data_IF_931987104095
#
_entry.id   IF_931987104095
#
_cell.length_a   1.000
_cell.length_b   1.000
_cell.length_c   1.000
_cell.angle_alpha   90.00
_cell.angle_beta   90.00
_cell.angle_gamma   90.00
#
_symmetry.space_group_name_H-M   'P 1'
#
loop_
_entity.id
_entity.type
_entity.pdbx_description
1 polymer ?
#
# COMPACT_ATOMS: atom_id res chain seq x y z
N UNK A 1 -15.28 -7.98 -7.56
CA UNK A 1 -15.16 -9.80 -7.33
C UNK A 1 -15.99 -10.50 -6.85
N UNK A 2 -17.33 -10.08 -7.13
CA UNK A 2 -18.84 -10.51 -7.02
C UNK A 2 -18.86 -11.48 -6.00
N UNK A 3 -18.26 -12.73 -6.83
CA UNK A 3 -18.26 -14.05 -6.49
C UNK A 3 -17.36 -15.00 -4.77
N UNK A 4 -15.93 -13.85 -4.48
CA UNK A 4 -15.57 -14.03 -3.33
C UNK A 4 -16.28 -13.72 -2.30
N UNK A 5 -17.11 -12.64 -2.19
CA UNK A 5 -17.74 -11.78 -1.48
C UNK A 5 -19.16 -12.87 -0.92
N UNK A 6 -19.91 -13.83 -1.72
CA UNK A 6 -20.83 -14.40 -1.54
C UNK A 6 -20.33 -15.38 -0.58
N UNK A 7 -18.84 -15.73 -0.64
CA UNK A 7 -18.28 -17.11 0.23
C UNK A 7 -17.63 -16.00 1.76
N UNK A 8 -17.64 -15.31 1.74
CA UNK A 8 -17.37 -13.99 3.18
C UNK A 8 -18.33 -13.44 3.85
N UNK A 9 -19.86 -13.70 3.59
CA UNK A 9 -20.74 -12.65 3.96
C UNK A 9 -20.54 -10.85 4.16
N UNK A 10 -19.55 -10.89 3.02
CA UNK A 10 -19.04 -9.44 3.52
C UNK A 10 -19.98 -8.33 2.64
N UNK A 11 -20.02 -7.16 3.46
CA UNK A 11 -20.75 -5.99 2.61
C UNK A 11 -19.33 -5.58 1.30
N UNK A 12 -20.28 -4.75 0.42
CA UNK A 12 -19.12 -4.35 -0.67
C UNK A 12 -19.45 -2.79 -0.33
N UNK A 13 -18.53 -1.83 -0.43
CA UNK A 13 -18.36 -0.72 -0.79
C UNK A 13 -17.91 -0.29 -2.15
N UNK A 14 -17.94 0.33 -3.42
CA UNK A 14 -17.64 0.41 -4.93
C UNK A 14 -16.68 1.88 -4.08
N UNK A 15 -15.08 1.43 -4.38
CA UNK A 15 -14.35 2.77 -4.24
C UNK A 15 -13.08 2.02 -5.74
N UNK A 16 -13.16 3.40 -6.55
CA UNK A 16 -12.03 3.57 -7.61
C UNK A 16 -10.81 4.34 -6.74
N UNK A 17 -9.38 3.67 -6.85
CA UNK A 17 -8.54 4.45 -6.08
C UNK A 17 -8.35 5.54 -6.94
N UNK A 18 -8.24 5.07 -8.18
CA UNK A 18 -7.79 6.21 -9.38
C UNK A 18 -8.34 7.51 -10.01
N UNK A 19 -9.94 7.40 -8.85
CA UNK A 19 -10.47 8.41 -9.11
C UNK A 19 -10.90 9.02 -7.47
N UNK A 20 -10.59 10.10 -7.11
CA UNK A 20 -10.32 10.94 -5.87
C UNK A 20 -11.74 11.17 -5.43
N UNK A 21 -12.79 11.19 -6.16
CA UNK A 21 -14.20 11.73 -6.04
C UNK A 21 -15.15 10.46 -5.45
N UNK A 22 -14.74 8.84 -6.58
CA UNK A 22 -14.81 7.74 -5.62
C UNK A 22 -13.99 7.56 -4.54
N UNK A 23 -13.09 7.65 -3.84
CA UNK A 23 -12.56 7.56 -2.84
C UNK A 23 -13.64 8.32 -1.63
N UNK A 24 -14.19 9.53 -1.75
CA UNK A 24 -14.68 10.05 -1.38
C UNK A 24 -15.70 9.60 -0.53
N UNK A 25 -16.69 9.53 -2.04
CA UNK A 25 -18.01 8.86 -1.88
C UNK A 25 -18.01 7.58 -1.03
N UNK A 26 -16.86 6.77 -0.94
CA UNK A 26 -16.77 5.50 -0.53
C UNK A 26 -16.48 5.89 1.30
N UNK A 27 -15.73 6.85 1.57
CA UNK A 27 -15.07 6.85 2.67
C UNK A 27 -16.14 7.53 3.40
N UNK A 28 -17.22 8.74 2.75
CA UNK A 28 -18.45 9.35 3.50
C UNK A 28 -20.01 7.93 3.81
N UNK A 29 -19.72 7.39 2.87
CA UNK A 29 -20.75 5.92 2.43
C UNK A 29 -20.39 5.12 4.04
N UNK A 30 -19.46 4.94 3.79
CA UNK A 30 -18.49 4.30 4.96
C UNK A 30 -18.69 4.92 6.60
N UNK A 31 -18.51 6.06 6.72
CA UNK A 31 -19.13 6.64 7.79
C UNK A 31 -20.10 6.96 8.37
N UNK A 32 -21.25 7.25 7.13
CA UNK A 32 -22.83 6.84 7.72
C UNK A 32 -23.36 5.36 8.14
N UNK A 33 -22.77 4.86 7.90
CA UNK A 33 -23.13 3.05 8.05
C UNK A 33 -22.15 2.30 9.26
N UNK A 34 -21.09 2.68 9.73
CA UNK A 34 -20.20 2.34 10.23
C UNK A 34 -19.28 3.52 11.41
N UNK A 35 -19.36 2.88 12.76
CA UNK A 35 -18.99 3.90 13.86
C UNK A 35 -17.27 3.72 14.51
N UNK A 36 -16.92 2.14 14.00
CA UNK A 36 -15.68 1.66 14.03
C UNK A 36 -15.16 1.39 13.00
N UNK A 37 -13.72 1.05 12.60
CA UNK A 37 -12.86 0.39 12.17
C UNK A 37 -11.36 -0.01 12.39
N UNK A 38 -11.80 -1.22 12.72
CA UNK A 38 -10.39 -1.79 13.75
C UNK A 38 -9.49 -2.31 12.67
N UNK A 39 -9.45 -2.42 11.35
CA UNK A 39 -8.51 -2.97 10.43
C UNK A 39 -8.96 -2.09 9.11
N UNK A 40 -7.74 -1.46 8.83
CA UNK A 40 -7.52 -0.75 6.98
C UNK A 40 -6.61 -1.51 6.34
N UNK A 41 -6.99 -2.23 5.29
CA UNK A 41 -5.69 -2.91 4.53
C UNK A 41 -5.96 -2.41 2.79
N UNK A 42 -4.50 -1.20 2.94
CA UNK A 42 -4.53 -0.57 1.98
C UNK A 42 -3.43 -1.73 0.62
N UNK A 43 -4.41 -2.23 0.34
CA UNK A 43 -4.07 -3.79 -0.67
C UNK A 43 -3.86 -3.42 -2.29
N UNK A 44 -4.79 -2.94 -2.53
CA UNK A 44 -5.75 -2.81 -3.82
C UNK A 44 -4.08 -2.21 -4.84
N UNK A 45 -3.69 -2.16 -6.18
CA UNK A 45 -2.68 -1.94 -6.76
C UNK A 45 -2.38 -2.52 -8.41
N UNK A 46 -1.67 -1.81 -8.82
CA UNK A 46 -0.74 -1.71 -10.20
C UNK A 46 0.45 -2.15 -10.54
N UNK A 47 0.68 -2.97 -11.24
CA UNK A 47 2.04 -3.60 -11.96
C UNK A 47 2.56 -3.21 -13.20
N UNK A 48 3.38 -2.09 -13.71
CA UNK A 48 4.06 -1.96 -14.77
C UNK A 48 2.68 -2.18 -16.04
N UNK A 49 1.80 -1.31 -15.86
CA UNK A 49 0.69 -1.00 -16.58
C UNK A 49 1.72 0.41 -18.05
N UNK A 50 1.40 0.33 -19.21
CA UNK A 50 1.34 1.58 -20.28
C UNK A 50 1.38 2.85 -19.44
N UNK A 51 2.28 3.90 -19.98
CA UNK A 51 1.64 4.81 -19.47
C UNK A 51 0.37 5.52 -19.66
N UNK A 52 -0.07 6.10 -18.79
CA UNK A 52 -1.02 6.42 -18.45
C UNK A 52 -1.84 7.33 -17.09
N UNK A 53 -2.89 7.92 -17.05
CA UNK A 53 -3.47 8.53 -16.12
C UNK A 53 -4.69 8.35 -15.62
N UNK A 54 -4.88 8.14 -14.37
CA UNK A 54 -6.27 7.96 -13.51
C UNK A 54 -7.37 9.06 -13.97
N UNK A 55 -8.65 9.22 -13.47
CA UNK A 55 -9.14 9.82 -13.70
C UNK A 55 -9.53 11.48 -13.01
N UNK A 56 -7.99 11.17 -11.72
CA UNK A 56 -7.80 12.16 -10.72
C UNK A 56 -6.88 12.65 -11.46
N UNK A 57 -6.08 12.61 -12.86
CA UNK A 57 -5.04 12.87 -13.62
C UNK A 57 -3.61 12.78 -13.11
N UNK A 58 -3.52 11.37 -12.02
CA UNK A 58 -2.12 11.14 -11.28
C UNK A 58 -1.64 9.68 -12.51
N UNK A 59 -0.47 9.71 -12.54
CA UNK A 59 0.26 8.52 -13.15
C UNK A 59 -0.30 7.39 -12.60
N UNK A 60 -1.21 6.28 -13.33
CA UNK A 60 -1.45 5.47 -13.08
C UNK A 60 -0.85 4.30 -11.26
N UNK A 61 0.30 4.32 -11.63
CA UNK A 61 0.69 3.30 -10.44
C UNK A 61 0.90 4.21 -9.37
N UNK A 62 1.18 5.66 -9.35
CA UNK A 62 1.60 6.27 -8.09
C UNK A 62 0.15 7.22 -7.31
N UNK A 63 -0.90 6.92 -8.24
CA UNK A 63 -2.41 7.72 -8.24
C UNK A 63 -3.09 6.47 -7.64
N UNK A 64 -2.76 5.17 -7.99
CA UNK A 64 -4.03 3.99 -7.06
C UNK A 64 -2.79 3.24 -5.90
N UNK A 65 -1.45 3.06 -6.07
CA UNK A 65 -1.47 2.48 -5.09
C UNK A 65 -0.82 3.18 -4.14
N UNK A 66 -1.17 4.73 -3.74
CA UNK A 66 -0.42 5.52 -3.44
C UNK A 66 -1.51 6.06 -2.99
N UNK A 67 -1.47 7.21 -4.05
CA UNK A 67 -2.06 8.37 -3.86
C UNK A 67 -4.02 8.35 -3.58
N UNK A 68 -4.20 6.80 -3.65
CA UNK A 68 -5.41 6.90 -3.65
C UNK A 68 -5.54 6.26 -2.18
N UNK A 69 -4.81 5.62 -1.60
CA UNK A 69 -4.93 5.04 -0.60
C UNK A 69 -4.62 5.88 0.82
N UNK A 70 -3.54 7.25 0.25
CA UNK A 70 -3.64 8.28 1.04
C UNK A 70 -4.70 8.79 1.60
N UNK A 71 -5.46 9.07 0.42
CA UNK A 71 -6.42 9.66 0.24
C UNK A 71 -7.67 8.84 1.41
N UNK A 72 -7.98 7.41 0.91
CA UNK A 72 -8.53 6.88 1.56
C UNK A 72 -8.63 6.53 3.27
N UNK A 73 -7.37 6.57 3.57
CA UNK A 73 -7.21 6.59 4.89
C UNK A 73 -7.27 7.77 5.81
N UNK A 74 -6.61 8.76 5.12
CA UNK A 74 -6.98 10.02 5.65
C UNK A 74 -8.86 10.51 5.78
N UNK A 75 -9.55 10.07 4.82
CA UNK A 75 -10.68 10.47 4.77
C UNK A 75 -11.07 9.77 5.88
N UNK A 76 -10.40 8.83 6.41
CA UNK A 76 -11.08 7.75 7.61
C UNK A 76 -10.57 7.79 8.81
N UNK A 77 -9.49 9.05 8.84
CA UNK A 77 -8.30 8.94 9.87
C UNK A 77 -9.20 8.93 11.24
N UNK A 78 -10.41 10.29 11.34
CA UNK A 78 -11.26 10.36 12.45
C UNK A 78 -11.81 8.97 13.07
N UNK A 79 -12.25 8.21 12.36
CA UNK A 79 -12.56 6.68 12.85
C UNK A 79 -11.85 5.73 13.16
N UNK A 80 -10.69 5.76 12.79
CA UNK A 80 -9.70 4.80 13.08
C UNK A 80 -9.17 5.41 14.18
N UNK A 81 -8.44 6.59 14.38
CA UNK A 81 -8.64 7.21 16.10
C UNK A 81 -9.44 7.20 16.80
N UNK A 82 -10.56 7.00 16.63
CA UNK A 82 -11.94 6.34 17.67
C UNK A 82 -12.02 5.55 17.87
N UNK A 83 -10.76 4.08 17.40
CA UNK A 83 -11.87 2.94 17.46
C UNK A 83 -10.09 2.32 18.21
N UNK A 84 -10.31 2.01 19.49
CA UNK A 84 -8.82 1.94 20.15
C UNK A 84 -8.60 0.42 19.83
N UNK A 85 -6.88 0.30 19.41
CA UNK A 85 -6.25 -0.31 18.63
C UNK A 85 -6.48 -0.65 17.20
N UNK A 86 -7.24 0.28 16.62
CA UNK A 86 -7.51 0.16 14.94
C UNK A 86 -5.71 0.30 14.17
N UNK A 87 -6.24 -0.66 13.03
CA UNK A 87 -4.50 -0.83 12.66
C UNK A 87 -4.77 -0.41 11.19
N UNK A 88 -3.77 0.02 10.67
CA UNK A 88 -3.89 0.07 9.13
C UNK A 88 -2.03 -0.68 8.54
N UNK A 89 -3.19 -1.20 7.30
CA UNK A 89 -1.58 -2.39 6.59
C UNK A 89 -1.49 -1.81 5.01
N UNK A 90 -0.92 -1.11 4.70
CA UNK A 90 -0.36 -1.08 3.62
C UNK A 90 0.63 -1.53 2.84
N UNK A 91 -0.02 -1.92 1.87
CA UNK A 91 1.02 -3.39 0.80
C UNK A 91 2.01 -2.40 -0.05
N UNK A 92 3.17 -2.99 0.38
CA UNK A 92 4.11 -2.96 -0.60
C UNK A 92 4.76 -3.74 -1.96
N UNK A 93 5.95 -3.95 -1.60
CA UNK A 93 6.53 -5.08 -2.31
C UNK A 93 8.29 -4.98 -2.06
N UNK A 94 8.79 -5.90 -2.88
CA UNK A 94 10.22 -6.18 -3.04
C UNK A 94 10.53 -5.15 -4.15
N UNK A 95 9.55 -4.77 -5.20
CA UNK A 95 9.81 -3.74 -5.83
C UNK A 95 9.97 -2.51 -5.07
N UNK A 96 10.27 -2.08 -4.02
CA UNK A 96 10.53 -0.45 -3.15
C UNK A 96 11.75 -0.61 -3.38
N UNK A 97 12.92 -1.67 -3.05
CA UNK A 97 14.76 -1.97 -3.17
C UNK A 97 14.74 -1.09 -4.66
N UNK A 98 15.81 -0.05 -3.78
CA UNK A 98 16.43 0.67 -4.90
C UNK A 98 15.14 1.85 -5.59
N UNK A 99 14.23 1.75 -4.71
CA UNK A 99 13.22 3.06 -5.15
C UNK A 99 13.75 4.50 -4.96
N UNK A 100 12.85 5.44 -5.56
CA UNK A 100 13.58 7.23 -5.57
C UNK A 100 12.02 7.59 -5.83
N UNK A 101 11.97 8.24 -4.73
CA UNK A 101 10.87 9.24 -5.03
C UNK A 101 11.37 10.46 -5.30
N UNK A 102 10.99 10.86 -6.96
CA UNK A 102 10.89 11.80 -7.77
C UNK A 102 10.69 12.71 -7.52
N UNK A 103 10.62 13.66 -6.48
CA UNK A 103 9.93 15.07 -6.40
C UNK A 103 9.75 15.69 -7.70
N UNK A 104 10.70 15.97 -8.16
CA UNK A 104 10.83 16.64 -9.40
C UNK A 104 9.90 16.44 -10.89
N UNK A 105 9.55 14.87 -10.42
CA UNK A 105 8.46 14.42 -11.64
C UNK A 105 7.86 13.31 -10.78
N UNK A 106 6.97 13.55 -9.53
CA UNK A 106 6.24 12.02 -9.55
C UNK A 106 5.55 11.25 -10.31
N UNK A 107 4.75 12.02 -11.30
CA UNK A 107 3.85 11.52 -12.05
C UNK A 107 4.63 10.96 -13.69
N UNK A 108 5.99 10.84 -13.70
CA UNK A 108 7.07 10.06 -14.33
C UNK A 108 6.46 11.12 -15.88
N UNK A 109 6.44 11.89 -16.19
CA UNK A 109 5.98 13.01 -17.53
C UNK A 109 6.93 13.15 -17.88
N UNK A 110 8.56 13.18 -18.00
CA UNK A 110 9.57 13.44 -18.44
C UNK A 110 10.40 12.60 -19.20
N UNK A 111 9.51 11.22 -19.03
CA UNK A 111 10.15 10.10 -19.53
C UNK A 111 9.68 8.84 -18.48
N UNK A 112 8.43 8.09 -19.26
CA UNK A 112 8.57 7.11 -18.13
C UNK A 112 8.82 5.75 -18.64
N UNK A 113 9.10 5.19 -17.14
CA UNK A 113 9.83 3.83 -17.33
C UNK A 113 8.40 2.98 -15.98
N UNK A 114 8.36 1.96 -16.89
CA UNK A 114 7.39 1.56 -15.67
C UNK A 114 7.81 0.74 -14.71
N UNK A 115 9.19 0.27 -14.53
CA UNK A 115 9.25 -0.05 -12.97
C UNK A 115 10.06 0.95 -12.17
N UNK A 116 10.23 1.82 -12.85
CA UNK A 116 11.00 2.93 -11.91
C UNK A 116 9.44 3.69 -10.95
N UNK A 117 8.66 4.09 -12.11
CA UNK A 117 7.38 4.16 -11.63
C UNK A 117 7.06 3.12 -10.31
N UNK A 118 6.47 2.13 -10.77
CA UNK A 118 6.49 0.92 -9.74
C UNK A 118 7.16 1.40 -8.69
N UNK A 119 8.27 1.32 -8.52
CA UNK A 119 9.39 1.09 -7.26
C UNK A 119 9.37 2.70 -6.56
N UNK A 120 8.79 3.67 -6.67
CA UNK A 120 8.58 4.85 -6.76
C UNK A 120 7.20 4.63 -5.91
N UNK A 121 5.88 3.91 -6.63
CA UNK A 121 4.92 3.89 -5.64
C UNK A 121 4.58 2.72 -5.08
N UNK A 122 5.77 2.00 -4.73
CA UNK A 122 6.11 1.00 -3.31
C UNK A 122 6.67 1.30 -2.52
N UNK A 123 7.94 2.42 -2.78
CA UNK A 123 8.79 3.33 -1.59
C UNK A 123 7.51 4.05 -1.06
N UNK A 124 7.14 4.74 -1.67
CA UNK A 124 5.81 5.64 -0.91
C UNK A 124 4.89 5.21 -0.43
N UNK A 125 4.23 3.76 -0.28
CA UNK A 125 3.62 2.76 0.76
C UNK A 125 4.68 2.65 2.00
N UNK A 126 5.61 2.38 2.04
CA UNK A 126 6.62 2.46 3.17
C UNK A 126 7.03 3.84 4.06
N UNK A 127 6.86 4.53 2.76
CA UNK A 127 7.22 5.80 3.38
C UNK A 127 5.98 6.20 4.30
N UNK A 128 5.18 6.46 4.00
CA UNK A 128 3.21 6.67 4.21
C UNK A 128 3.73 5.83 5.22
N UNK A 129 3.53 4.55 5.64
CA UNK A 129 3.03 3.84 6.62
C UNK A 129 3.96 4.04 7.68
N UNK A 130 5.19 4.43 7.92
CA UNK A 130 6.12 4.94 8.81
C UNK A 130 5.43 6.42 9.54
N UNK A 131 5.51 7.61 8.56
CA UNK A 131 5.14 8.38 8.37
C UNK A 131 3.59 8.60 9.46
N UNK A 132 3.26 7.47 9.23
CA UNK A 132 2.00 7.58 9.88
C UNK A 132 1.37 6.75 11.26
N UNK A 133 2.74 6.57 11.30
CA UNK A 133 3.03 5.74 12.81
C UNK A 133 3.26 6.91 13.59
N UNK A 134 4.57 7.80 12.32
CA UNK A 134 5.68 8.67 13.65
C UNK A 134 3.91 9.58 13.86
N UNK A 135 3.29 10.13 12.97
CA UNK A 135 2.18 10.97 12.99
C UNK A 135 0.68 10.41 14.21
N UNK A 136 0.66 9.28 14.41
CA UNK A 136 -0.52 8.86 15.12
C UNK A 136 0.28 7.55 15.93
N UNK A 137 0.46 7.76 17.23
CA UNK A 137 1.40 7.07 18.08
C UNK A 137 0.19 5.80 18.52
N UNK A 138 -0.66 6.36 18.60
CA UNK A 138 -2.26 5.35 19.09
C UNK A 138 -2.81 4.62 17.91
N UNK A 139 -2.44 4.58 16.71
CA UNK A 139 -2.62 3.79 16.00
C UNK A 139 -1.47 2.85 15.53
N UNK A 140 -1.86 1.54 14.92
CA UNK A 140 -1.01 0.79 14.75
C UNK A 140 -0.57 0.68 13.35
N UNK A 141 0.23 1.58 12.50
CA UNK A 141 0.41 1.65 10.94
C UNK A 141 1.25 1.01 10.73
N UNK A 142 1.43 0.02 9.72
CA UNK A 142 2.58 -1.51 9.42
C UNK A 142 2.49 -1.39 8.48
N UNK A 143 3.47 -2.18 7.40
CA UNK A 143 3.42 -2.19 6.37
C UNK A 143 3.81 -3.70 6.09
N UNK A 144 3.38 -4.42 4.83
CA UNK A 144 3.52 -5.65 4.10
C UNK A 144 3.73 -6.10 3.08
N UNK A 145 5.02 -6.96 2.38
CA UNK A 145 4.54 -7.68 0.97
C UNK A 145 4.26 -9.38 1.04
N UNK A 146 3.15 -8.82 0.18
CA UNK A 146 3.30 -10.55 -0.07
C UNK A 146 4.34 -12.06 -0.78
N UNK A 147 5.54 -11.07 -1.03
CA UNK A 147 6.65 -11.40 -2.18
C UNK A 147 6.25 -11.50 -3.63
N UNK A 148 7.00 -12.76 -3.97
CA UNK A 148 6.37 -13.35 -5.88
C UNK A 148 5.21 -14.09 -5.55
N UNK A 149 3.69 -13.58 -4.94
CA UNK A 149 2.67 -14.31 -5.29
C UNK A 149 2.00 -13.92 -7.01
N UNK A 150 1.46 -15.07 -6.87
CA UNK A 150 0.67 -15.13 -8.35
C UNK A 150 -0.59 -14.22 -8.18
N UNK A 151 -0.97 -13.36 -8.27
CA UNK A 151 -1.25 -12.48 -8.36
C UNK A 151 -2.04 -12.21 -9.93
N UNK A 152 -3.20 -11.14 -9.95
CA UNK A 152 -4.22 -10.67 -10.58
C UNK A 152 -2.98 -9.44 -11.53
N UNK A 153 -2.40 -9.14 -11.08
CA UNK A 153 -1.76 -8.37 -10.81
C UNK A 153 -0.13 -8.85 -12.36
N UNK A 154 -0.17 -9.56 -12.15
CA UNK A 154 1.18 -10.09 -13.16
C UNK A 154 0.45 -10.66 -14.63
N UNK A 155 -0.99 -10.20 -14.44
CA UNK A 155 -1.77 -10.48 -16.59
C UNK A 155 -1.24 -9.41 -16.95
N UNK A 156 -0.98 -8.29 -16.25
CA UNK A 156 -0.79 -7.13 -17.50
C UNK A 156 0.65 -6.58 -17.56
N UNK A 157 1.77 -7.64 -17.25
CA UNK A 157 3.05 -7.76 -17.47
C UNK A 157 3.76 -8.03 -18.48
N UNK A 158 4.76 -7.66 -19.31
CA UNK A 158 5.22 -8.05 -20.51
C UNK A 158 5.10 -9.55 -20.59
N UNK A 159 5.49 -9.84 -21.55
CA UNK A 159 5.16 -11.43 -22.03
C UNK A 159 6.43 -12.39 -21.72
N UNK A 160 7.55 -11.85 -21.24
CA UNK A 160 8.86 -12.63 -20.85
C UNK A 160 8.31 -13.15 -19.34
N UNK A 161 7.54 -11.90 -18.44
CA UNK A 161 7.52 -12.54 -17.33
C UNK A 161 6.10 -13.30 -17.01
N UNK A 162 4.96 -13.60 -17.82
CA UNK A 162 4.19 -14.22 -18.67
C UNK A 162 4.40 -15.81 -18.60
N UNK A 163 5.52 -15.57 -19.30
CA UNK A 163 5.96 -16.82 -19.71
C UNK A 163 7.10 -17.99 -18.36
N UNK A 164 7.75 -16.61 -17.88
CA UNK A 164 8.33 -17.40 -16.35
C UNK A 164 6.56 -18.29 -15.62
N UNK A 165 6.00 -17.62 -15.65
CA UNK A 165 4.97 -17.73 -14.63
C UNK A 165 3.82 -18.62 -15.04
N UNK A 166 4.14 -19.38 -16.38
CA UNK A 166 3.29 -20.33 -17.22
C UNK A 166 3.29 -21.56 -16.98
N UNK A 167 2.19 -22.21 -16.84
CA UNK A 167 1.93 -23.90 -16.24
C UNK A 167 2.93 -24.29 -16.46
N UNK A 168 4.10 -24.43 -17.80
CA UNK A 168 4.89 -25.05 -18.45
C UNK A 168 6.79 -25.10 -17.49
N UNK A 169 6.48 -24.05 -17.42
CA UNK A 169 7.90 -23.55 -16.38
C UNK A 169 7.77 -23.44 -14.73
N UNK A 170 6.56 -23.71 -14.39
CA UNK A 170 6.22 -23.40 -13.33
C UNK A 170 7.10 -24.41 -11.65
N UNK A 171 7.28 -26.08 -12.68
CA UNK A 171 8.16 -26.86 -12.14
C UNK A 171 9.41 -26.24 -11.67
N UNK A 172 10.09 -25.49 -12.81
CA UNK A 172 11.77 -25.16 -12.42
C UNK A 172 11.39 -23.72 -11.69
N UNK A 173 10.58 -22.97 -11.29
CA UNK A 173 10.33 -21.83 -10.49
C UNK A 173 9.46 -21.40 -9.25
N UNK A 174 8.62 -23.12 -8.86
CA UNK A 174 8.09 -23.04 -8.07
C UNK A 174 8.37 -22.74 -6.61
N UNK A 175 9.64 -22.39 -6.54
CA UNK A 175 10.15 -21.99 -5.05
C UNK A 175 10.55 -20.98 -4.98
N UNK A 176 10.26 -19.92 -6.68
CA UNK A 176 10.38 -17.96 -6.39
C UNK A 176 9.08 -17.81 -6.49
N UNK A 177 8.37 -18.45 -6.72
CA UNK A 177 6.63 -18.03 -6.66
C UNK A 177 5.77 -18.82 -5.75
N UNK A 178 5.02 -18.25 -4.95
CA UNK A 178 4.29 -18.20 -3.74
C UNK A 178 2.95 -18.90 -4.44
N UNK A 179 1.94 -19.27 -3.22
CA UNK A 179 0.80 -19.62 -3.93
C UNK A 179 0.05 -18.03 -3.41
N UNK A 180 -1.34 -17.64 -4.01
CA UNK A 180 -2.09 -16.80 -3.52
C UNK A 180 -2.36 -16.42 -1.90
N UNK A 181 -2.18 -17.80 -1.76
CA UNK A 181 -2.65 -17.50 0.02
C UNK A 181 -1.30 -17.14 1.15
N UNK A 182 -0.45 -18.27 0.22
CA UNK A 182 0.96 -18.08 0.87
C UNK A 182 1.12 -16.25 1.21
N UNK A 183 1.25 -16.02 -0.40
CA UNK A 183 1.34 -14.14 -0.69
C UNK A 183 0.67 -13.32 0.15
N UNK A 184 -0.59 -13.99 1.43
CA UNK A 184 -1.44 -13.32 1.48
C UNK A 184 -0.92 -13.24 3.71
N UNK A 185 -0.24 -14.23 3.96
CA UNK A 185 -0.24 -14.82 4.82
C UNK A 185 1.23 -13.69 5.82
N UNK A 186 2.11 -12.83 5.28
CA UNK A 186 2.72 -11.39 5.59
C UNK A 186 1.61 -10.40 5.99
N UNK A 187 0.40 -10.35 5.25
CA UNK A 187 -0.67 -9.11 5.53
C UNK A 187 -1.19 -9.75 6.40
N UNK A 188 -2.17 -10.96 6.45
CA UNK A 188 -2.27 -11.43 7.73
C UNK A 188 -1.85 -11.16 9.13
N UNK A 189 -0.42 -11.45 8.69
CA UNK A 189 0.47 -11.16 10.37
C UNK A 189 0.34 -10.06 10.81
N UNK A 190 0.65 -9.32 9.76
CA UNK A 190 0.68 -7.50 9.68
C UNK A 190 -0.74 -7.10 10.52
N UNK A 191 -1.78 -7.80 9.94
CA UNK A 191 -3.10 -6.95 10.47
C UNK A 191 -3.43 -7.69 11.70
N UNK A 192 -3.01 -9.16 12.23
CA UNK A 192 -4.04 -10.06 13.07
C UNK A 192 -2.85 -10.38 14.04
N UNK A 193 -1.72 -10.32 14.26
CA UNK A 193 -0.63 -10.67 15.16
C UNK A 193 -0.54 -9.86 16.45
N UNK A 194 -1.17 -10.20 17.85
CA UNK A 194 -0.73 -9.03 18.46
C UNK A 194 0.09 -8.86 19.04
N UNK A 195 1.62 -9.35 18.64
CA UNK A 195 2.52 -9.03 18.81
C UNK A 195 3.28 -7.87 18.26
N UNK A 196 2.50 -7.53 16.95
CA UNK A 196 2.94 -6.30 16.11
C UNK A 196 2.91 -5.02 17.04
N UNK A 197 3.91 -4.43 16.70
CA UNK A 197 3.79 -3.27 16.86
C UNK A 197 3.79 -1.77 15.43
N UNK A 198 3.61 -0.63 15.86
CA UNK A 198 4.01 0.18 14.72
C UNK A 198 5.09 0.35 14.15
N UNK A 199 4.94 0.46 12.65
CA UNK A 199 6.26 1.15 12.45
C UNK A 199 7.12 -0.81 11.60
N UNK A 200 6.53 -1.52 12.21
CA UNK A 200 6.98 -2.69 11.52
C UNK A 200 7.02 -2.63 9.76
N UNK A 201 7.43 -4.04 8.99
CA UNK A 201 7.57 -4.27 7.70
C UNK A 201 7.46 -5.80 7.53
N UNK A 202 6.31 -6.72 7.48
CA UNK A 202 6.37 -8.17 7.56
C UNK A 202 6.34 -8.38 5.65
N UNK A 203 7.11 -9.73 5.28
CA UNK A 203 7.14 -10.40 3.83
C UNK A 203 7.44 -11.75 4.11
N UNK A 204 7.64 -12.24 3.10
CA UNK A 204 8.57 -13.72 3.48
C UNK A 204 9.69 -13.91 3.77
N UNK A 205 10.10 -14.60 4.88
CA UNK A 205 11.62 -14.88 5.39
C UNK A 205 12.79 -15.84 4.52
N UNK A 206 11.90 -16.22 3.08
CA UNK A 206 13.09 -16.92 2.42
C UNK A 206 13.94 -16.27 1.59
N UNK A 207 14.69 -16.94 0.52
CA UNK A 207 15.66 -16.21 0.03
C UNK A 207 15.11 -15.12 -1.03
N UNK A 208 15.84 -13.79 -0.63
CA UNK A 208 15.47 -12.78 -1.60
C UNK A 208 13.85 -12.08 -0.64
N UNK A 209 13.34 -13.01 0.23
CA UNK A 209 11.90 -12.46 0.26
C UNK A 209 10.79 -12.73 -0.67
N UNK A 210 11.32 -13.55 -1.64
CA UNK A 210 10.00 -14.16 -2.69
C UNK A 210 9.14 -14.96 -1.89
N UNK A 211 9.66 -16.12 -1.21
CA UNK A 211 8.52 -17.33 -0.85
C UNK A 211 9.42 -17.17 0.58
N UNK A 212 8.75 -18.03 1.42
CA UNK A 212 8.44 -18.39 2.89
C UNK A 212 7.77 -18.01 3.69
N UNK A 213 7.88 -18.19 5.26
CA UNK A 213 6.92 -17.94 6.13
C UNK A 213 6.64 -16.36 5.78
N UNK A 214 5.53 -16.15 7.11
CA UNK A 214 5.36 -14.78 7.38
C UNK A 214 6.16 -14.27 8.34
N UNK A 215 7.43 -13.23 8.09
CA UNK A 215 8.28 -12.80 8.84
C UNK A 215 8.48 -10.97 9.31
N UNK A 216 9.07 -10.50 10.17
CA UNK A 216 9.44 -9.44 9.99
C UNK A 216 10.76 -9.35 8.81
N UNK A 217 10.90 -7.98 8.20
CA UNK A 217 11.72 -8.15 7.19
C UNK A 217 11.99 -6.51 6.81
N UNK A 218 13.13 -6.49 6.88
CA UNK A 218 13.91 -4.92 6.91
C UNK A 218 13.47 -4.08 5.41
N UNK A 219 13.24 -2.84 5.46
CA UNK A 219 13.32 -1.84 4.19
C UNK A 219 14.59 -1.61 3.54
N UNK A 220 14.12 -0.72 2.92
CA UNK A 220 15.73 -0.44 2.43
C UNK A 220 15.68 1.34 3.35
N UNK A 221 17.00 1.35 2.98
CA UNK A 221 17.38 3.03 4.00
C UNK A 221 16.67 4.15 3.72
N UNK A 222 16.26 4.20 1.95
CA UNK A 222 15.40 5.16 1.81
C UNK A 222 14.05 5.14 2.48
N UNK A 223 13.27 4.13 3.28
CA UNK A 223 12.18 4.03 3.26
C UNK A 223 12.01 4.67 4.95
N UNK A 224 13.04 4.86 5.53
CA UNK A 224 13.52 5.23 6.74
C UNK A 224 13.83 6.42 6.69
N UNK A 225 13.98 7.54 5.87
CA UNK A 225 14.39 8.93 5.73
C UNK A 225 13.30 9.84 6.27
N UNK A 226 13.35 10.53 7.00
CA UNK A 226 12.02 11.33 8.01
C UNK A 226 11.85 12.17 7.11
N UNK A 227 12.85 13.32 6.45
CA UNK A 227 12.52 13.99 5.42
C UNK A 227 11.42 14.00 4.24
N UNK A 228 12.38 12.84 3.84
CA UNK A 228 11.82 12.30 3.13
C UNK A 228 10.20 11.85 3.08
N UNK A 229 9.92 10.94 3.94
CA UNK A 229 8.62 10.86 4.72
C UNK A 229 7.85 12.15 4.96
N UNK A 230 8.19 12.86 5.45
CA UNK A 230 7.96 14.22 5.90
C UNK A 230 7.21 15.07 4.41
N UNK A 231 8.06 15.29 3.65
CA UNK A 231 8.02 15.66 2.35
C UNK A 231 6.73 14.84 1.39
N UNK A 232 6.96 13.94 1.62
CA UNK A 232 6.07 12.83 0.47
C UNK A 232 4.64 12.94 0.71
N UNK A 233 4.94 12.54 2.45
CA UNK A 233 3.55 13.49 3.11
C UNK A 233 2.66 14.64 2.95
N UNK A 234 3.31 15.99 2.97
CA UNK A 234 2.75 17.35 2.30
C UNK A 234 2.12 17.38 0.82
N UNK A 235 2.99 16.45 -0.13
CA UNK A 235 2.85 16.57 -1.67
C UNK A 235 1.74 15.38 -1.70
N UNK A 236 1.49 14.71 -1.07
CA UNK A 236 0.26 13.77 -1.24
C UNK A 236 -1.08 14.94 -0.42
N UNK A 237 -0.86 15.27 0.47
CA UNK A 237 -2.07 15.88 0.88
C UNK A 237 -2.08 17.13 -0.34
N UNK A 238 -1.24 17.62 -0.40
CA UNK A 238 -1.75 18.88 -1.75
C UNK A 238 -2.30 18.16 -2.97
N UNK A 239 -1.99 17.05 -3.48
CA UNK A 239 -1.75 16.71 -4.72
C UNK A 239 -3.75 15.92 -4.86
N UNK A 240 -4.21 15.19 -3.24
CA UNK A 240 -5.15 14.61 -2.97
C UNK A 240 -6.43 15.47 -2.62
N UNK A 241 -5.85 17.13 -2.13
CA UNK A 241 -6.33 17.46 -1.22
C UNK A 241 -7.05 17.18 -0.07
N UNK A 242 -6.43 16.02 0.80
CA UNK A 242 -7.25 15.13 1.84
C UNK A 242 -6.18 15.75 2.57
N UNK A 243 -5.96 16.66 3.84
CA UNK A 243 -5.29 16.97 4.88
C UNK A 243 -5.48 15.91 6.19
N UNK A 244 -4.50 15.37 6.91
CA UNK A 244 -4.65 14.54 8.16
C UNK A 244 -4.85 15.48 9.38
N UNK A 245 -5.71 15.55 10.37
CA UNK A 245 -5.63 15.95 11.79
C UNK A 245 -4.54 16.14 12.11
N UNK A 246 -3.68 17.56 12.84
CA UNK A 246 -2.74 17.75 13.49
C UNK A 246 -2.54 16.90 15.02
N UNK A 247 -1.51 16.04 14.77
CA UNK A 247 -1.57 15.03 16.04
C UNK A 247 -1.26 15.91 17.30
N UNK A 248 -2.04 15.43 18.89
CA UNK A 248 -1.85 16.37 19.58
C UNK A 248 -0.27 16.79 20.38
N UNK A 249 0.43 15.83 20.09
CA UNK A 249 1.82 16.08 20.13
C UNK A 249 2.90 16.97 19.34
N UNK A 250 2.36 17.13 18.47
CA UNK A 250 2.90 18.07 17.27
C UNK A 250 2.90 19.33 17.48
N UNK A 251 2.09 20.39 18.70
CA UNK A 251 1.61 21.42 18.64
C UNK A 251 3.06 21.58 19.91
N UNK A 252 3.54 21.19 20.49
CA UNK A 252 4.47 21.40 21.38
C UNK A 252 5.97 21.29 21.06
N UNK A 253 6.21 21.37 19.66
CA UNK A 253 7.69 21.07 19.05
C UNK A 253 7.67 22.55 17.94
N UNK A 254 6.82 23.29 17.92
CA UNK A 254 6.80 24.77 17.31
C UNK A 254 7.51 25.93 18.10
N UNK A 255 8.30 25.75 17.17
CA UNK A 255 9.15 27.48 18.24
C UNK A 255 8.48 28.62 18.56
#
# INVERSE_FOLDING_TARGET
>A
DVYKRQELDGRALHVDLGDLESVRRAAGEFRERFERLDLLVNNAGLMIPPYGRTASGFEWQFGVNHLGHFALTGLLIGILLGTPGARVVTVSSNGHRGGVINFGDLQSERGYDAMRAYRQSKLANLLFAHELQRRFPELVSVAAHPGAARTRLMRTSPWLFRFVVSRRTQLLFSWLIQSEKDGALPILRAATDPAVCGGEYFGPGGWGEFTGRATRVTADENAHDPAVQQRLWVESERLTGVTFPVAAGMLADRP
#
